data_IF_024327001939
#
_entry.id   IF_024327001939
#
_cell.length_a   1.000
_cell.length_b   1.000
_cell.length_c   1.000
_cell.angle_alpha   90.00
_cell.angle_beta   90.00
_cell.angle_gamma   90.00
#
_symmetry.space_group_name_H-M   'P 1'
#
loop_
_entity.id
_entity.type
_entity.pdbx_description
1 polymer ?
#
# COMPACT_ATOMS: atom_id res chain seq x y z
N UNK A 1 16.56 -4.71 15.23
CA UNK A 1 16.07 -3.34 15.06
C UNK A 1 15.45 -2.79 15.94
N UNK A 2 15.20 -1.63 16.42
CA UNK A 2 14.12 -1.18 17.53
C UNK A 2 13.30 -0.51 17.18
N UNK A 3 12.28 -1.88 17.30
CA UNK A 3 10.79 -1.72 17.02
C UNK A 3 9.75 -0.37 16.90
N UNK A 4 10.75 0.54 17.47
CA UNK A 4 10.36 2.12 17.93
C UNK A 4 10.12 3.06 16.52
N UNK A 5 11.25 3.14 15.67
CA UNK A 5 11.49 3.64 14.65
C UNK A 5 10.08 2.63 13.23
N UNK A 6 9.72 1.49 13.44
CA UNK A 6 8.92 0.76 12.50
C UNK A 6 7.47 1.42 12.98
N UNK A 7 7.72 1.46 13.87
CA UNK A 7 5.89 2.52 14.62
C UNK A 7 5.90 3.69 14.66
N UNK A 8 7.00 4.12 14.41
CA UNK A 8 7.25 5.75 14.51
C UNK A 8 6.79 6.42 12.66
N UNK A 9 7.10 5.33 12.04
CA UNK A 9 7.67 5.45 10.71
C UNK A 9 5.60 4.67 10.11
N UNK A 10 5.28 4.29 10.34
CA UNK A 10 4.14 2.68 10.29
C UNK A 10 3.40 2.66 11.50
N UNK A 11 2.60 3.52 11.91
CA UNK A 11 2.06 3.14 13.02
C UNK A 11 0.81 1.79 12.93
N UNK A 12 0.63 1.73 11.79
CA UNK A 12 -0.56 0.76 11.30
C UNK A 12 0.10 -0.47 11.00
N UNK A 13 1.51 -0.55 11.62
CA UNK A 13 1.66 -1.55 11.34
C UNK A 13 1.42 -2.95 12.05
N UNK A 14 1.36 -2.65 13.52
CA UNK A 14 0.68 -3.27 14.73
C UNK A 14 -0.43 -3.76 14.58
N UNK A 15 -1.80 -3.20 14.31
CA UNK A 15 -2.51 -3.24 13.70
C UNK A 15 -3.10 -4.35 12.61
N UNK A 16 -1.89 -4.06 11.71
CA UNK A 16 -2.17 -5.10 10.32
C UNK A 16 -1.83 -6.70 10.85
N UNK A 17 -0.18 -6.50 11.67
CA UNK A 17 0.16 -7.49 11.96
C UNK A 17 -0.36 -8.34 12.65
N UNK A 18 -1.34 -7.56 13.80
CA UNK A 18 -2.29 -8.53 14.97
C UNK A 18 -3.38 -8.97 13.39
N UNK A 19 -3.91 -8.41 12.87
CA UNK A 19 -4.80 -9.02 11.86
C UNK A 19 -4.86 -10.33 11.33
N UNK A 20 -3.16 -10.51 10.52
CA UNK A 20 -2.78 -11.18 10.10
C UNK A 20 -2.12 -12.51 11.13
N UNK A 21 -1.69 -12.61 12.33
CA UNK A 21 -1.64 -13.47 13.08
C UNK A 21 -2.82 -14.10 13.52
N UNK A 22 -3.75 -13.18 13.41
CA UNK A 22 -5.12 -13.89 14.04
C UNK A 22 -5.87 -15.07 13.38
N UNK A 23 -5.38 -14.64 12.00
CA UNK A 23 -6.05 -15.55 11.02
C UNK A 23 -5.48 -16.52 10.27
N UNK A 24 -5.75 -17.32 9.65
CA UNK A 24 -4.96 -18.62 8.89
C UNK A 24 -4.78 -18.32 7.69
N UNK A 25 -3.51 -18.54 7.05
CA UNK A 25 -2.73 -18.46 5.76
C UNK A 25 -3.87 -18.54 4.49
N UNK A 26 -4.86 -19.53 4.30
CA UNK A 26 -6.04 -19.84 3.44
C UNK A 26 -6.98 -19.13 3.99
N UNK A 27 -7.47 -18.31 4.63
CA UNK A 27 -8.96 -18.00 5.06
C UNK A 27 -8.72 -16.48 3.91
N UNK A 28 -9.99 -16.75 3.73
CA UNK A 28 -10.67 -15.50 2.42
C UNK A 28 -10.78 -14.08 3.01
N UNK A 29 -10.50 -13.05 2.52
CA UNK A 29 -10.38 -11.89 2.80
C UNK A 29 -12.01 -10.99 1.98
N UNK A 30 -11.97 -9.62 2.45
CA UNK A 30 -13.39 -9.13 1.77
C UNK A 30 -12.82 -8.47 -0.01
N UNK A 31 -11.92 -8.69 -0.02
CA UNK A 31 -11.49 -8.77 -1.37
C UNK A 31 -11.19 -10.01 -1.57
N UNK A 32 -12.49 -10.14 -2.26
CA UNK A 32 -12.87 -12.07 -2.64
C UNK A 32 -11.94 -13.01 -3.00
N UNK A 33 -11.22 -12.15 -4.11
CA UNK A 33 -10.53 -13.05 -4.69
C UNK A 33 -8.82 -13.13 -4.43
N UNK A 34 -8.51 -12.72 -2.83
CA UNK A 34 -7.41 -13.06 -1.99
C UNK A 34 -7.82 -13.66 -0.53
N UNK A 35 -6.49 -14.50 -0.31
CA UNK A 35 -6.23 -15.03 0.89
C UNK A 35 -5.78 -14.02 1.58
N UNK A 36 -5.06 -14.51 3.56
CA UNK A 36 -4.36 -13.60 3.70
C UNK A 36 -3.07 -13.64 3.46
N UNK A 37 -3.15 -15.03 2.96
CA UNK A 37 -1.24 -15.35 2.24
C UNK A 37 -1.35 -14.39 1.29
N UNK A 38 -2.12 -13.98 0.14
CA UNK A 38 -2.31 -13.05 -1.00
C UNK A 38 -1.88 -12.11 -0.53
N UNK A 39 -2.60 -11.13 0.81
CA UNK A 39 -2.71 -10.15 1.27
C UNK A 39 -1.29 -9.77 1.81
N UNK A 40 -0.67 -10.84 2.99
CA UNK A 40 1.10 -10.94 3.20
C UNK A 40 1.85 -10.91 2.28
N UNK A 41 1.75 -11.30 0.73
CA UNK A 41 2.46 -11.66 -0.45
C UNK A 41 2.53 -10.43 -1.30
N UNK A 42 1.37 -9.59 -1.19
CA UNK A 42 0.95 -8.21 -1.39
C UNK A 42 1.80 -7.04 -1.02
N UNK A 43 1.86 -7.24 0.27
CA UNK A 43 2.66 -6.47 1.43
C UNK A 43 4.23 -6.33 1.67
N UNK A 44 4.79 -7.88 1.37
CA UNK A 44 6.21 -8.00 1.67
C UNK A 44 6.56 -7.32 -0.16
N UNK A 45 5.79 -7.55 -1.31
CA UNK A 45 5.88 -7.09 -2.27
C UNK A 45 6.25 -5.36 -2.34
N UNK A 46 4.83 -4.61 -2.11
CA UNK A 46 4.79 -3.10 -2.08
C UNK A 46 6.01 -3.01 -1.05
N UNK A 47 6.38 -3.13 -0.03
CA UNK A 47 7.59 -2.84 1.23
C UNK A 47 8.51 -2.68 0.19
N UNK A 48 9.47 -3.94 -0.17
CA UNK A 48 10.69 -4.30 -1.29
C UNK A 48 10.67 -3.45 -2.11
N UNK A 49 9.33 -3.05 -3.35
CA UNK A 49 9.46 -2.31 -4.02
C UNK A 49 9.72 -0.78 -3.97
N UNK A 50 8.52 -0.42 -2.95
CA UNK A 50 9.04 1.03 -2.23
C UNK A 50 10.44 1.55 -1.68
N UNK A 51 10.99 0.46 -1.25
CA UNK A 51 11.93 0.50 -0.42
C UNK A 51 13.76 0.54 -1.29
N UNK A 52 13.29 -0.44 -2.45
CA UNK A 52 14.12 -0.39 -3.81
C UNK A 52 14.40 0.91 -4.58
N UNK A 53 13.01 1.68 -4.68
CA UNK A 53 12.92 2.55 -6.08
C UNK A 53 13.34 3.80 -4.83
N UNK A 54 12.75 3.66 -3.60
CA UNK A 54 13.42 5.08 -2.43
C UNK A 54 14.78 4.58 -2.18
N UNK A 55 15.61 3.73 -2.14
CA UNK A 55 17.15 3.67 -1.91
C UNK A 55 17.16 4.16 -3.26
N UNK A 56 17.37 3.80 -4.48
CA UNK A 56 18.13 4.44 -5.95
C UNK A 56 18.14 6.01 -5.43
N UNK A 57 17.13 5.97 -5.37
CA UNK A 57 17.17 8.03 -5.16
C UNK A 57 17.51 8.64 -4.87
N UNK A 58 17.71 7.66 -3.27
CA UNK A 58 18.80 8.05 -2.14
C UNK A 58 20.09 8.51 -2.93
N UNK A 59 20.25 7.71 -3.69
CA UNK A 59 21.90 7.09 -4.52
C UNK A 59 21.92 8.26 -5.47
N UNK A 60 20.84 9.37 -5.77
CA UNK A 60 20.77 10.23 -7.09
C UNK A 60 20.55 9.48 -8.30
N UNK A 61 20.24 8.22 -8.32
CA UNK A 61 19.33 7.40 -9.72
C UNK A 61 18.12 7.42 -9.70
N UNK A 62 17.66 6.30 -10.85
CA UNK A 62 15.88 6.41 -10.81
C UNK A 62 15.99 5.38 -11.57
N UNK A 63 14.95 4.32 -11.00
CA UNK A 63 14.46 2.59 -11.44
C UNK A 63 13.45 2.80 -11.56
N UNK A 64 13.13 2.05 -12.67
CA UNK A 64 11.32 1.65 -12.88
C UNK A 64 10.67 0.89 -12.36
N UNK A 65 9.77 1.00 -11.81
CA UNK A 65 8.83 0.08 -10.76
C UNK A 65 8.51 -0.73 -11.70
N UNK A 66 8.75 -2.18 -10.98
CA UNK A 66 8.32 -3.37 -11.43
C UNK A 66 6.74 -3.83 -11.25
N UNK A 67 6.10 -4.95 -11.97
CA UNK A 67 4.60 -4.53 -12.33
C UNK A 67 4.32 -5.86 -10.86
N UNK A 68 3.16 -6.29 -11.15
CA UNK A 68 2.66 -6.86 -9.61
C UNK A 68 3.39 -8.22 -9.36
N UNK A 69 3.30 -8.86 -10.90
CA UNK A 69 3.66 -10.44 -11.08
C UNK A 69 5.52 -10.51 -10.53
N UNK A 70 5.82 -9.34 -11.70
CA UNK A 70 7.58 -9.89 -10.90
C UNK A 70 7.80 -9.33 -9.35
N UNK A 71 7.25 -8.47 -8.88
CA UNK A 71 7.26 -8.44 -7.47
C UNK A 71 6.97 -9.16 -6.36
N UNK A 72 5.71 -9.79 -6.78
CA UNK A 72 5.23 -10.61 -5.72
C UNK A 72 5.24 -12.01 -6.08
N UNK A 73 6.12 -12.78 -7.24
CA UNK A 73 6.88 -13.67 -7.65
C UNK A 73 7.40 -14.70 -6.69
N UNK A 74 8.67 -13.88 -6.27
CA UNK A 74 9.18 -14.39 -5.34
C UNK A 74 8.37 -14.95 -4.03
N UNK A 75 7.91 -14.04 -3.23
CA UNK A 75 6.70 -14.72 -2.06
C UNK A 75 5.82 -15.85 -2.30
N UNK A 76 5.38 -15.76 -3.72
CA UNK A 76 4.49 -17.12 -3.80
C UNK A 76 5.23 -18.33 -3.90
N UNK A 77 6.45 -18.58 -3.85
CA UNK A 77 7.50 -19.00 -3.73
C UNK A 77 7.84 -19.64 -2.58
N UNK A 78 7.50 -19.12 -1.24
CA UNK A 78 7.65 -19.06 0.21
C UNK A 78 6.67 -19.66 0.54
N UNK A 79 7.22 -20.62 1.94
CA UNK A 79 6.52 -21.21 3.39
C UNK A 79 6.09 -19.86 3.59
N UNK A 80 4.54 -20.58 4.68
CA UNK A 80 4.59 -19.30 5.02
C UNK A 80 5.64 -18.76 6.24
N UNK A 81 6.02 -19.38 6.98
CA UNK A 81 6.61 -18.62 7.88
C UNK A 81 7.71 -17.64 7.46
N UNK A 82 8.86 -18.22 6.40
CA UNK A 82 9.31 -17.98 5.63
C UNK A 82 8.89 -16.47 4.76
N UNK A 83 7.45 -16.57 4.49
CA UNK A 83 7.07 -14.99 3.86
C UNK A 83 6.88 -14.20 5.30
N UNK A 84 6.09 -14.65 6.01
CA UNK A 84 6.21 -14.05 7.32
C UNK A 84 7.40 -12.85 7.88
N UNK A 85 8.55 -13.61 8.04
CA UNK A 85 9.64 -13.71 8.06
C UNK A 85 10.17 -12.35 7.62
N UNK A 86 9.96 -12.84 6.42
CA UNK A 86 10.20 -11.99 4.87
C UNK A 86 9.82 -10.83 5.31
N UNK A 87 8.37 -10.15 5.07
CA UNK A 87 7.79 -9.35 5.28
C UNK A 87 7.90 -8.51 6.56
N UNK A 88 7.97 -9.14 7.49
CA UNK A 88 8.99 -7.97 8.81
C UNK A 88 10.09 -7.17 8.27
N UNK A 89 10.65 -8.23 7.43
CA UNK A 89 11.90 -7.60 7.10
C UNK A 89 12.20 -6.56 6.27
N UNK A 90 11.22 -6.49 5.32
CA UNK A 90 11.13 -5.18 4.30
C UNK A 90 10.28 -4.47 4.67
N UNK A 91 9.44 -4.59 5.79
CA UNK A 91 8.77 -3.62 6.96
C UNK A 91 9.31 -2.74 7.07
N UNK A 92 10.38 -3.38 7.97
CA UNK A 92 11.29 -2.84 8.85
C UNK A 92 12.52 -2.14 8.25
N UNK A 93 13.04 -2.55 6.74
CA UNK A 93 14.11 -1.79 5.61
C UNK A 93 12.94 -1.06 5.07
N UNK A 94 11.52 -0.80 4.90
CA UNK A 94 11.19 0.30 4.15
C UNK A 94 11.01 1.50 5.09
N UNK A 95 11.54 1.51 6.50
CA UNK A 95 10.90 2.11 7.31
C UNK A 95 12.24 3.35 7.52
N UNK A 96 14.03 2.43 7.48
CA UNK A 96 15.19 3.24 7.60
C UNK A 96 15.06 3.04 6.06
N UNK A 97 14.89 3.00 4.86
CA UNK A 97 14.88 4.05 4.12
C UNK A 97 14.04 5.12 4.01
N UNK A 98 12.94 4.94 4.51
CA UNK A 98 12.06 6.16 4.16
C UNK A 98 12.07 7.25 5.35
N UNK A 99 12.95 6.97 6.48
CA UNK A 99 13.53 8.16 7.79
C UNK A 99 14.64 8.42 7.09
N UNK A 100 15.82 7.70 6.56
CA UNK A 100 17.23 8.33 5.70
C UNK A 100 17.01 9.10 4.15
N UNK A 101 15.96 8.41 3.78
CA UNK A 101 15.23 9.56 2.63
C UNK A 101 15.07 10.77 2.65
N UNK A 102 14.49 11.02 3.74
CA UNK A 102 13.39 12.40 4.53
C UNK A 102 15.29 13.15 4.69
N UNK A 103 15.98 12.16 5.59
CA UNK A 103 16.96 13.18 6.16
C UNK A 103 18.08 13.45 4.99
N UNK A 104 18.22 12.85 3.41
CA UNK A 104 19.18 12.74 2.27
C UNK A 104 18.64 13.76 1.28
N UNK A 105 17.19 13.70 0.71
CA UNK A 105 16.82 14.50 -0.26
C UNK A 105 15.70 15.43 0.46
N UNK A 106 15.16 15.23 1.57
CA UNK A 106 14.46 16.24 1.85
C UNK A 106 12.74 16.06 1.79
N UNK A 107 12.08 16.39 2.19
CA UNK A 107 10.97 16.39 2.47
C UNK A 107 10.09 16.57 1.13
N UNK A 108 10.21 17.84 0.22
CA UNK A 108 9.83 18.13 -0.51
C UNK A 108 10.65 17.86 -2.04
N UNK A 109 11.53 16.65 -1.92
CA UNK A 109 12.29 15.80 -2.76
C UNK A 109 10.92 15.31 -3.97
N UNK A 110 10.94 15.10 -5.10
CA UNK A 110 9.76 14.08 -5.90
C UNK A 110 11.03 13.15 -6.16
N UNK A 111 10.14 11.89 -6.30
CA UNK A 111 11.10 10.40 -6.65
C UNK A 111 10.08 10.12 -7.40
N UNK A 112 10.35 9.01 -9.06
CA UNK A 112 9.60 8.32 -9.69
C UNK A 112 8.70 7.53 -9.26
N UNK A 113 7.66 7.28 -9.25
CA UNK A 113 7.06 5.73 -9.47
C UNK A 113 6.05 5.83 -9.88
N UNK A 114 5.96 4.55 -10.65
CA UNK A 114 4.67 3.78 -11.31
C UNK A 114 3.78 4.62 -12.12
N UNK A 115 5.08 5.31 -13.52
CA UNK A 115 4.27 6.47 -14.13
C UNK A 115 4.32 7.79 -13.80
N UNK A 116 4.14 8.05 -12.04
CA UNK A 116 4.21 9.43 -11.34
C UNK A 116 5.33 9.82 -10.74
N UNK A 117 5.31 11.04 -9.99
CA UNK A 117 6.14 11.54 -9.24
C UNK A 117 5.28 11.66 -7.85
N UNK A 118 6.26 11.14 -6.85
CA UNK A 118 5.63 11.23 -5.07
C UNK A 118 6.99 11.81 -4.19
N UNK A 119 6.20 12.92 -3.78
CA UNK A 119 7.12 13.25 -2.51
C UNK A 119 8.12 11.92 -1.35
N UNK A 120 8.73 12.10 -1.54
CA UNK A 120 10.03 11.36 -0.13
C UNK A 120 8.79 11.16 1.16
N UNK A 121 7.92 11.52 1.82
CA UNK A 121 7.06 11.24 2.84
C UNK A 121 5.99 10.40 2.34
N UNK A 122 5.51 10.18 1.02
CA UNK A 122 4.64 9.87 0.46
C UNK A 122 4.82 7.89 0.30
N UNK A 123 5.84 7.97 0.42
CA UNK A 123 6.05 6.71 0.12
C UNK A 123 6.29 5.47 1.54
N UNK A 124 6.41 6.07 2.67
CA UNK A 124 5.61 6.22 3.44
C UNK A 124 4.77 5.94 4.35
N UNK A 125 3.99 6.98 3.32
CA UNK A 125 2.49 7.18 3.76
C UNK A 125 1.60 5.95 2.71
N UNK A 126 2.04 5.70 1.42
CA UNK A 126 1.38 4.36 0.73
C UNK A 126 1.65 3.45 1.06
N UNK A 127 2.40 3.14 2.09
CA UNK A 127 2.65 1.82 2.81
C UNK A 127 1.65 2.21 4.16
N UNK A 128 1.31 2.91 4.37
CA UNK A 128 0.30 2.96 5.70
C UNK A 128 -1.07 3.01 5.16
N UNK A 129 -1.60 3.69 4.00
CA UNK A 129 -2.50 3.55 3.42
C UNK A 129 -2.86 1.93 3.05
N UNK A 130 -1.60 1.25 2.72
CA UNK A 130 -1.85 -0.03 2.42
C UNK A 130 -2.24 -1.17 3.66
N UNK A 131 -1.41 -0.91 4.38
CA UNK A 131 -1.89 -1.57 5.86
C UNK A 131 -3.01 -1.01 6.53
N UNK A 132 -3.58 -0.46 6.50
CA UNK A 132 -5.29 0.29 6.74
C UNK A 132 -6.31 -0.46 5.65
N UNK A 133 -6.13 -0.56 4.38
CA UNK A 133 -6.70 -1.57 3.75
C UNK A 133 -6.67 -2.67 3.49
N UNK A 134 -5.61 -3.20 3.70
CA UNK A 134 -5.62 -4.58 3.73
C UNK A 134 -5.55 -5.26 4.81
N UNK A 135 -5.39 -4.50 6.24
CA UNK A 135 -6.33 -4.90 7.25
C UNK A 135 -7.80 -4.83 7.40
N UNK A 136 -8.35 -3.88 6.77
CA UNK A 136 -9.96 -4.23 6.53
C UNK A 136 -10.52 -5.12 5.49
N UNK A 137 -9.45 -5.49 4.50
CA UNK A 137 -9.83 -7.03 4.29
C UNK A 137 -9.77 -8.25 4.99
N UNK A 138 -9.01 -7.80 5.92
CA UNK A 138 -9.02 -9.35 6.69
C UNK A 138 -9.91 -9.09 8.15
N UNK A 139 -10.04 -8.12 8.39
CA UNK A 139 -11.36 -8.12 9.44
C UNK A 139 -12.83 -7.16 9.16
N UNK A 140 -12.95 -6.95 8.50
CA UNK A 140 -14.26 -6.30 7.47
C UNK A 140 -14.31 -4.80 8.74
N UNK A 141 -15.15 -4.71 8.86
CA UNK A 141 -16.14 -3.56 8.98
C UNK A 141 -15.98 -3.37 10.62
N UNK A 142 -14.56 -3.87 11.40
CA UNK A 142 -14.66 -3.49 12.48
C UNK A 142 -14.52 -2.35 12.86
N UNK A 143 -14.84 -1.91 14.51
CA UNK A 143 -15.18 -0.59 14.69
C UNK A 143 -13.39 0.57 14.78
N UNK A 144 -12.06 -0.54 14.61
CA UNK A 144 -10.77 0.39 14.16
C UNK A 144 -10.67 0.58 12.73
N UNK A 145 -10.98 -1.10 12.00
CA UNK A 145 -10.70 -0.27 10.45
C UNK A 145 -11.38 0.87 10.06
N UNK A 146 -13.08 0.31 10.32
CA UNK A 146 -13.88 1.75 9.86
C UNK A 146 -13.06 3.42 10.19
N UNK A 147 -12.49 3.17 11.49
CA UNK A 147 -11.97 4.44 12.13
C UNK A 147 -10.60 4.60 11.31
N UNK A 148 -10.24 4.11 11.25
CA UNK A 148 -8.43 4.40 10.26
C UNK A 148 -8.74 4.48 9.39
N UNK A 149 -10.16 3.76 8.22
CA UNK A 149 -10.06 4.22 6.41
C UNK A 149 -11.00 5.47 6.52
N UNK A 150 -11.67 6.35 8.16
CA UNK A 150 -11.74 7.22 7.57
C UNK A 150 -11.28 8.56 8.41
N UNK A 151 -10.09 8.34 8.52
CA UNK A 151 -9.53 9.36 8.40
C UNK A 151 -9.04 10.23 7.09
N UNK A 152 -8.41 11.55 7.50
CA UNK A 152 -8.99 12.16 6.03
C UNK A 152 -7.57 12.53 4.76
N UNK A 153 -6.57 11.71 5.46
CA UNK A 153 -5.10 11.79 4.81
C UNK A 153 -5.48 10.22 4.01
N UNK A 154 -6.23 9.18 3.92
CA UNK A 154 -6.78 8.34 3.54
C UNK A 154 -6.88 8.64 1.84
N UNK A 155 -8.07 9.63 2.25
CA UNK A 155 -8.51 10.05 0.75
C UNK A 155 -7.59 10.61 -0.03
N UNK A 156 -7.06 11.78 0.50
CA UNK A 156 -5.97 12.30 -0.08
C UNK A 156 -4.91 11.91 -0.67
N UNK A 157 -4.24 10.84 0.20
CA UNK A 157 -3.24 10.18 -0.02
C UNK A 157 -3.72 9.54 -1.65
N UNK A 158 -4.98 8.57 -1.32
CA UNK A 158 -5.56 7.87 -2.76
C UNK A 158 -5.83 8.46 -3.74
N UNK A 159 -6.48 10.02 -3.82
CA UNK A 159 -7.29 10.49 -4.86
C UNK A 159 -5.40 11.13 -5.18
N UNK A 160 -4.63 11.59 -4.84
CA UNK A 160 -3.48 12.49 -5.24
C UNK A 160 -2.19 11.96 -5.76
N UNK A 161 -1.98 10.35 -5.14
CA UNK A 161 -0.68 9.30 -5.19
C UNK A 161 -1.62 8.54 -6.31
N UNK A 162 -3.03 7.68 -5.57
CA UNK A 162 -2.94 6.79 -6.64
C UNK A 162 -3.91 6.67 -7.50
N UNK A 163 -4.91 7.41 -7.42
CA UNK A 163 -6.23 7.37 -8.45
C UNK A 163 -6.21 7.64 -9.78
N UNK A 164 -4.73 8.49 -10.13
CA UNK A 164 -4.91 8.77 -11.89
C UNK A 164 -4.21 7.53 -12.49
N UNK A 165 -3.43 6.83 -11.85
CA UNK A 165 -3.10 5.28 -12.22
C UNK A 165 -4.17 4.53 -12.27
N UNK A 166 -4.73 4.48 -11.18
CA UNK A 166 -5.65 3.87 -11.15
C UNK A 166 -6.94 3.78 -12.08
N UNK A 167 -7.24 4.88 -12.21
CA UNK A 167 -8.40 5.50 -13.18
C UNK A 167 -7.99 5.48 -14.62
N UNK A 168 -6.95 5.09 -15.00
CA UNK A 168 -6.08 5.34 -16.43
C UNK A 168 -6.11 3.61 -16.77
N UNK A 169 -5.87 2.90 -15.73
CA UNK A 169 -5.57 1.48 -15.80
C UNK A 169 -7.15 0.73 -15.86
N UNK A 170 -8.01 1.44 -15.31
CA UNK A 170 -9.48 1.38 -15.20
C UNK A 170 -10.11 1.35 -16.50
N UNK A 171 -9.73 2.51 -17.12
CA UNK A 171 -10.45 3.26 -18.27
C UNK A 171 -9.96 1.97 -19.46
N UNK A 172 -8.58 1.93 -19.86
CA UNK A 172 -7.76 0.96 -20.74
C UNK A 172 -8.68 -0.75 -20.19
N UNK A 173 -8.86 -1.07 -19.25
CA UNK A 173 -9.36 -2.44 -19.29
C UNK A 173 -10.92 -2.76 -19.41
N UNK A 174 -11.23 -1.25 -19.64
CA UNK A 174 -13.29 -1.34 -20.23
C UNK A 174 -12.56 -1.07 -21.23
N UNK A 175 -11.73 -0.60 -22.11
CA UNK A 175 -11.58 0.32 -23.55
C UNK A 175 -12.96 1.43 -23.34
N UNK A 176 -12.76 2.21 -22.78
CA UNK A 176 -13.67 3.37 -22.35
C UNK A 176 -12.49 4.24 -24.04
N UNK A 177 -13.44 5.02 -24.28
CA UNK A 177 -13.02 6.40 -25.29
C UNK A 177 -12.91 7.74 -24.25
N UNK A 178 -12.36 8.48 -24.78
CA UNK A 178 -11.72 9.70 -24.30
C UNK A 178 -13.49 10.66 -24.43
N UNK A 179 -14.59 10.29 -24.51
CA UNK A 179 -16.08 11.00 -24.38
C UNK A 179 -16.71 9.83 -23.78
N UNK A 180 -16.20 8.63 -23.38
CA UNK A 180 -17.25 7.80 -23.01
C UNK A 180 -17.44 8.31 -21.01
N UNK A 181 -18.62 8.17 -21.00
CA UNK A 181 -19.36 8.80 -19.47
C UNK A 181 -19.44 7.69 -18.58
N UNK A 182 -18.18 7.55 -17.81
CA UNK A 182 -18.62 6.82 -16.36
C UNK A 182 -19.41 7.65 -15.09
N UNK A 183 -20.81 7.23 -15.35
CA UNK A 183 -21.70 7.45 -14.03
C UNK A 183 -21.68 6.43 -12.85
N UNK A 184 -20.86 7.23 -11.85
CA UNK A 184 -21.38 6.82 -10.50
C UNK A 184 -22.33 7.25 -9.61
N UNK A 185 -22.11 6.71 -8.07
CA UNK A 185 -22.72 7.24 -7.14
C UNK A 185 -22.92 6.90 -5.90
N UNK A 186 -22.12 7.34 -4.84
CA UNK A 186 -21.31 6.96 -3.80
C UNK A 186 -22.83 7.59 -2.83
N UNK A 187 -22.76 6.51 -2.15
CA UNK A 187 -24.20 6.33 -1.70
C UNK A 187 -23.73 5.93 0.03
N UNK A 188 -24.26 6.51 1.04
CA UNK A 188 -23.92 6.30 2.80
C UNK A 188 -25.58 6.18 3.16
N UNK A 189 -25.84 5.93 4.47
CA UNK A 189 -26.87 5.19 4.68
C UNK A 189 -27.48 6.61 5.53
N UNK A 190 -28.30 7.03 5.83
CA UNK A 190 -29.02 8.66 5.55
C UNK A 190 -28.13 10.02 5.43
N UNK A 191 -27.73 9.74 4.38
CA UNK A 191 -27.35 10.54 3.67
C UNK A 191 -27.83 10.88 2.03
N UNK A 192 -27.48 12.32 0.98
CA UNK A 192 -27.73 11.93 -0.27
C UNK A 192 -26.45 11.53 -0.67
N UNK A 193 -27.50 10.93 -1.54
CA UNK A 193 -26.41 10.64 -3.07
C UNK A 193 -25.13 11.37 -3.15
N UNK A 194 -24.36 10.87 -4.09
CA UNK A 194 -23.09 12.23 -4.41
C UNK A 194 -23.03 11.28 -5.38
N UNK A 195 -23.09 12.23 -6.74
CA UNK A 195 -23.64 12.29 -8.59
C UNK A 195 -21.85 12.92 -8.83
#
# INVERSE_FOLDING_TARGET
>A
MSTALLNDVLPEWEPFATAVRNRRPEQGTWCEAWTVRDVVIHQAGNAEELARVLSRAVEGDSIPTRSFEERESPYRAMDNDSLWSTLVARVERLSEVSDAAVSTLGQNAEVAWTGRRMKVPWFAEHMREELVLHRWDITGDDAPAMAALSEPWMTTHTVLAVGRPLLSRGAAALDLADDDRVEGRLRVDDSPDVV
#
